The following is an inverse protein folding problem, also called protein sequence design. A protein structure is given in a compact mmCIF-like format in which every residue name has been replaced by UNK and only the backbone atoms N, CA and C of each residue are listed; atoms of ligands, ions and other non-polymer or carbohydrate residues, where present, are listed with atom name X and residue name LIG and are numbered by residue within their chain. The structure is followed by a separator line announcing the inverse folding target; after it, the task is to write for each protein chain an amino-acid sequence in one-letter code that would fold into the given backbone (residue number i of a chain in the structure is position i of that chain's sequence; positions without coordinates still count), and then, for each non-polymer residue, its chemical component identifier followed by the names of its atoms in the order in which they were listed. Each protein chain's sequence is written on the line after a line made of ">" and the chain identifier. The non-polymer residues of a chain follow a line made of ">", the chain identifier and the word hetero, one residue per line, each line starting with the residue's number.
data_IF_342325535227
#
_entry.id   IF_342325535227
#
_cell.length_a   1.000
_cell.length_b   1.000
_cell.length_c   1.000
_cell.angle_alpha   90.00
_cell.angle_beta   90.00
_cell.angle_gamma   90.00
#
_symmetry.space_group_name_H-M   'P 1'
#
loop_
_entity.id
_entity.type
_entity.pdbx_description
1 polymer ?
#
# COMPACT_ATOMS: atom_id res chain seq x y z
N UNK A 1 5.90 0.57 -19.64
CA UNK A 1 7.17 1.38 -18.67
C UNK A 1 5.83 2.11 -17.39
N UNK A 2 5.15 2.63 -17.34
CA UNK A 2 4.14 3.68 -16.93
C UNK A 2 3.80 2.27 -15.48
N UNK A 3 3.43 1.25 -16.06
CA UNK A 3 2.95 0.13 -15.01
C UNK A 3 3.47 0.03 -14.18
N UNK A 4 5.05 0.00 -14.23
CA UNK A 4 5.81 -0.72 -13.27
C UNK A 4 6.29 0.27 -12.14
N UNK A 5 5.89 1.84 -12.72
CA UNK A 5 6.25 2.81 -12.05
C UNK A 5 5.36 2.78 -10.58
N UNK A 6 3.74 2.76 -11.46
CA UNK A 6 2.58 2.70 -10.50
C UNK A 6 2.87 1.38 -9.59
N UNK A 7 3.00 0.18 -9.89
CA UNK A 7 3.36 -0.70 -8.83
C UNK A 7 4.47 -0.29 -7.56
N UNK A 8 5.65 0.55 -8.25
CA UNK A 8 6.47 0.56 -7.36
C UNK A 8 5.94 2.31 -6.04
N UNK A 9 4.92 2.49 -6.60
CA UNK A 9 4.63 3.92 -5.76
C UNK A 9 3.85 3.17 -5.28
N UNK A 10 2.52 2.55 -5.21
CA UNK A 10 1.95 1.49 -4.56
C UNK A 10 2.74 0.91 -3.66
N UNK A 11 3.63 -0.35 -4.12
CA UNK A 11 4.20 -1.10 -2.56
C UNK A 11 4.55 -0.05 -1.61
N UNK A 12 5.49 0.98 -2.27
CA UNK A 12 5.64 2.06 -1.39
C UNK A 12 5.07 2.66 -0.51
N UNK A 13 3.67 3.23 -1.05
CA UNK A 13 2.65 3.65 -0.17
C UNK A 13 2.29 2.30 0.86
N UNK A 14 2.09 1.68 0.40
CA UNK A 14 1.45 0.41 1.35
C UNK A 14 2.53 0.28 2.69
N UNK A 15 3.68 -0.06 2.14
CA UNK A 15 4.96 -0.18 3.21
C UNK A 15 4.95 0.94 4.38
N UNK A 16 5.13 2.32 3.55
CA UNK A 16 4.91 4.00 4.65
C UNK A 16 3.55 3.26 5.69
N UNK A 17 2.81 3.17 4.64
CA UNK A 17 1.27 2.86 5.26
C UNK A 17 1.09 2.10 6.56
N UNK A 18 1.39 0.76 6.45
CA UNK A 18 1.69 -0.03 7.63
C UNK A 18 2.84 -0.03 8.27
N UNK A 19 3.63 0.68 8.04
CA UNK A 19 5.07 0.93 9.21
C UNK A 19 4.08 2.21 10.02
N UNK A 20 3.39 3.40 9.11
CA UNK A 20 3.16 4.11 10.28
C UNK A 20 2.19 3.87 11.13
N UNK A 21 1.48 2.58 11.12
CA UNK A 21 0.40 1.81 12.10
C UNK A 21 1.44 1.38 13.48
N UNK A 22 2.45 0.64 12.76
CA UNK A 22 3.20 -0.45 13.43
C UNK A 22 4.03 0.83 14.60
N UNK A 23 4.45 2.06 13.87
CA UNK A 23 5.35 3.26 14.74
C UNK A 23 4.65 3.52 15.67
N UNK A 24 3.33 4.01 15.51
CA UNK A 24 2.05 4.38 16.27
C UNK A 24 2.10 3.17 17.31
N UNK A 25 1.44 1.62 16.83
CA UNK A 25 1.52 0.64 18.37
C UNK A 25 2.51 0.12 18.91
N UNK A 26 3.59 0.16 18.39
CA UNK A 26 5.03 -0.50 19.39
C UNK A 26 5.94 1.01 19.47
N UNK A 27 5.99 2.02 18.97
CA UNK A 27 7.09 3.00 19.11
C UNK A 27 6.07 3.72 20.56
N UNK A 28 5.04 4.17 21.11
CA UNK A 28 4.08 4.52 21.33
C UNK A 28 3.99 6.16 21.02
N UNK A 29 4.12 6.44 19.45
CA UNK A 29 4.01 7.54 18.64
C UNK A 29 2.72 8.26 18.60
N UNK A 30 2.25 9.33 18.54
CA UNK A 30 0.99 10.60 18.73
C UNK A 30 0.15 9.56 17.28
N UNK A 31 -1.11 9.31 17.64
CA UNK A 31 -2.10 9.34 17.13
C UNK A 31 -2.07 9.66 15.88
N UNK A 32 -1.03 10.79 16.04
CA UNK A 32 -1.52 12.02 14.71
C UNK A 32 -0.70 11.10 13.36
N UNK A 33 0.40 9.77 13.65
CA UNK A 33 0.88 9.00 12.78
C UNK A 33 0.09 8.48 11.93
N UNK A 34 -1.13 8.15 12.53
CA UNK A 34 -2.12 7.39 11.42
C UNK A 34 -2.68 8.15 10.80
N UNK A 35 -2.79 9.26 10.59
CA UNK A 35 -3.29 10.60 9.87
C UNK A 35 -2.19 10.25 8.13
N UNK A 36 -1.00 10.63 8.56
CA UNK A 36 -0.06 10.28 7.18
C UNK A 36 -0.81 8.96 6.81
N UNK A 37 -0.61 7.58 8.02
CA UNK A 37 -0.63 6.47 8.02
C UNK A 37 -1.88 5.92 6.35
N UNK A 38 -3.12 6.52 7.05
CA UNK A 38 -4.38 6.41 6.09
C UNK A 38 -3.77 6.85 4.82
N UNK A 39 -3.39 8.04 4.69
CA UNK A 39 -3.76 8.58 3.48
C UNK A 39 -2.25 8.15 2.40
N UNK A 40 -1.67 7.19 2.95
CA UNK A 40 -0.60 6.27 2.04
C UNK A 40 -1.51 5.11 2.05
N UNK A 41 -1.74 4.63 2.93
CA UNK A 41 -3.07 3.42 2.00
C UNK A 41 -4.20 3.84 1.41
N UNK A 42 -4.80 4.53 1.57
CA UNK A 42 -5.67 5.77 0.59
C UNK A 42 -5.06 5.88 -0.86
N UNK A 43 -3.96 5.97 -1.09
CA UNK A 43 -2.78 6.36 -1.96
C UNK A 43 -2.74 5.24 -3.18
N UNK A 44 -2.17 3.69 -1.97
CA UNK A 44 -2.20 2.34 -2.62
C UNK A 44 -3.45 2.21 -3.50
N UNK A 45 -4.62 2.55 -2.28
CA UNK A 45 -5.66 1.59 -3.17
C UNK A 45 -5.95 2.57 -4.43
N UNK A 46 -6.19 3.85 -4.61
CA UNK A 46 -5.96 4.63 -5.55
C UNK A 46 -5.23 3.98 -6.69
N UNK A 47 -4.17 4.39 -6.26
CA UNK A 47 -2.74 3.62 -8.24
C UNK A 47 -3.05 2.28 -8.25
N UNK A 48 -3.35 1.19 -7.04
CA UNK A 48 -4.47 0.23 -7.77
C UNK A 48 -5.46 -0.12 -8.56
N UNK A 49 -6.49 1.37 -9.07
CA UNK A 49 -7.26 1.55 -9.78
C UNK A 49 -6.93 1.75 -11.29
N UNK A 50 -5.61 2.07 -11.53
CA UNK A 50 -5.13 2.37 -12.37
C UNK A 50 -4.50 0.80 -13.03
N UNK A 51 -4.32 0.09 -12.06
CA UNK A 51 -4.06 -1.73 -12.74
C UNK A 51 -4.77 -2.56 -13.20
N UNK A 52 -4.62 -2.53 -14.51
CA UNK A 52 -5.58 -3.78 -15.62
C UNK A 52 -5.60 -5.04 -14.32
N UNK A 53 -6.99 -5.04 -14.53
CA UNK A 53 -7.48 -6.24 -13.94
C UNK A 53 -6.91 -7.81 -14.15
N UNK A 54 -6.55 -8.07 -15.00
CA UNK A 54 -5.45 -9.16 -15.78
C UNK A 54 -4.90 -9.25 -15.12
N UNK A 55 -3.72 -8.52 -14.66
CA UNK A 55 -2.17 -8.35 -14.03
C UNK A 55 -2.94 -8.48 -12.31
N UNK A 56 -3.89 -7.99 -12.32
CA UNK A 56 -4.05 -7.73 -10.63
C UNK A 56 -4.37 -8.95 -9.72
N UNK A 57 -5.35 -9.74 -10.75
CA UNK A 57 -5.84 -10.88 -10.45
C UNK A 57 -5.28 -12.36 -9.92
N UNK A 58 -3.93 -12.56 -11.22
CA UNK A 58 -2.74 -13.35 -11.23
C UNK A 58 -1.77 -13.05 -10.08
N UNK A 59 -1.21 -11.85 -10.41
CA UNK A 59 -0.71 -11.33 -8.95
C UNK A 59 -1.54 -11.47 -7.47
N UNK A 60 -2.68 -11.39 -7.40
CA UNK A 60 -3.58 -11.89 -5.82
C UNK A 60 -3.51 -13.22 -5.96
N UNK A 61 -3.77 -13.95 -6.76
CA UNK A 61 -3.51 -15.54 -7.00
C UNK A 61 -1.80 -16.13 -6.06
N UNK A 62 -1.35 -15.36 -6.39
CA UNK A 62 0.34 -15.82 -6.34
C UNK A 62 0.75 -15.40 -4.86
N UNK A 63 -0.45 -14.02 -4.48
CA UNK A 63 0.31 -12.91 -3.23
C UNK A 63 -0.43 -14.18 -1.76
N UNK A 64 -1.49 -14.60 -2.79
CA UNK A 64 -2.80 -15.69 -1.47
C UNK A 64 -2.48 -16.83 -1.97
N UNK A 65 -1.58 -17.20 -2.59
CA UNK A 65 -1.21 -18.75 -2.45
C UNK A 65 -0.71 -19.16 -1.64
N UNK A 66 -2.08 -19.25 -0.21
CA UNK A 66 -1.67 -20.13 0.46
C UNK A 66 -3.15 -21.52 -0.55
#
# INVERSE_FOLDING_TARGET
>A
MQTVLIYFLAALAEIAGCFAFWAWFRLDKSVLWLVPGMLLLGAFAWLLTFSPADQAGRAYAIYGGV
#
